data_IF_876060504956
#
_entry.id   IF_876060504956
#
_cell.length_a   1.000
_cell.length_b   1.000
_cell.length_c   1.000
_cell.angle_alpha   90.00
_cell.angle_beta   90.00
_cell.angle_gamma   90.00
#
_symmetry.space_group_name_H-M   'P 1'
#
loop_
_entity.id
_entity.type
_entity.pdbx_description
1 polymer ?
#
# COMPACT_ATOMS: atom_id res chain seq x y z
N UNK A 1 24.88 0.70 -37.89
CA UNK A 1 24.50 0.27 -36.36
C UNK A 1 23.56 0.11 -35.74
N UNK A 2 22.90 1.34 -35.63
CA UNK A 2 22.14 1.82 -35.02
C UNK A 2 20.42 1.08 -35.09
N UNK A 3 20.18 0.26 -35.89
CA UNK A 3 18.96 0.18 -36.09
C UNK A 3 18.29 -0.98 -35.71
N UNK A 4 19.43 -1.73 -35.44
CA UNK A 4 19.24 -3.52 -34.42
C UNK A 4 18.52 -2.73 -32.80
N UNK A 5 19.09 -2.21 -32.33
CA UNK A 5 19.10 -1.58 -31.10
C UNK A 5 17.68 -1.98 -30.72
N UNK A 6 16.32 -1.05 -31.61
CA UNK A 6 15.27 -0.47 -31.00
C UNK A 6 13.89 -2.08 -31.19
N UNK A 7 15.07 -3.48 -31.70
CA UNK A 7 14.09 -4.58 -32.19
C UNK A 7 14.59 -5.36 -30.69
N UNK A 8 15.86 -5.11 -29.91
CA UNK A 8 15.91 -5.76 -29.30
C UNK A 8 14.74 -5.32 -27.67
N UNK A 9 14.33 -4.34 -27.85
CA UNK A 9 13.27 -3.45 -26.25
C UNK A 9 12.17 -4.44 -26.85
N UNK A 10 11.71 -4.74 -27.89
CA UNK A 10 10.47 -5.35 -28.20
C UNK A 10 10.31 -6.91 -27.64
N UNK A 11 11.29 -6.98 -27.43
CA UNK A 11 11.50 -8.16 -26.91
C UNK A 11 11.32 -8.30 -25.29
N UNK A 12 10.94 -7.44 -24.63
CA UNK A 12 11.46 -7.23 -23.38
C UNK A 12 9.68 -7.25 -22.75
N UNK A 13 9.57 -8.59 -21.34
CA UNK A 13 8.07 -8.72 -21.28
C UNK A 13 7.44 -7.80 -20.56
N UNK A 14 6.62 -7.02 -20.97
CA UNK A 14 5.90 -6.02 -21.12
C UNK A 14 4.61 -5.93 -19.92
N UNK A 15 4.82 -7.50 -18.95
CA UNK A 15 3.30 -7.32 -18.37
C UNK A 15 4.03 -7.71 -16.62
N UNK A 16 3.69 -6.97 -16.12
CA UNK A 16 3.86 -6.95 -14.04
C UNK A 16 2.35 -6.89 -14.31
N UNK A 17 2.44 -7.86 -13.28
CA UNK A 17 0.99 -8.68 -13.25
C UNK A 17 1.10 -8.13 -11.57
N UNK A 18 0.62 -6.89 -11.01
CA UNK A 18 0.58 -6.19 -9.64
C UNK A 18 -0.83 -6.67 -9.33
N UNK A 19 -1.37 -6.87 -8.29
CA UNK A 19 -2.67 -7.47 -8.06
C UNK A 19 -3.39 -5.99 -7.79
N UNK A 20 -4.55 -5.94 -7.93
CA UNK A 20 -5.30 -4.33 -7.36
C UNK A 20 -5.30 -4.58 -5.99
N UNK A 21 -5.27 -3.14 -5.63
CA UNK A 21 -5.38 -2.75 -4.32
C UNK A 21 -6.15 -1.55 -4.34
N UNK A 22 -7.53 -1.97 -3.68
CA UNK A 22 -8.52 -0.69 -2.66
C UNK A 22 -8.55 -0.40 -1.52
N UNK A 23 -8.55 0.89 -1.45
CA UNK A 23 -8.48 1.86 -0.33
C UNK A 23 -9.39 2.48 0.48
N UNK A 24 -10.04 1.72 1.07
CA UNK A 24 -10.98 2.59 1.96
C UNK A 24 -10.53 3.76 2.85
N UNK A 25 -10.29 4.81 2.95
CA UNK A 25 -9.65 6.31 4.01
C UNK A 25 -10.86 6.75 4.37
N UNK A 26 -10.55 6.75 5.96
CA UNK A 26 -11.57 7.86 6.77
C UNK A 26 -9.75 8.64 8.04
N UNK A 27 -10.30 9.90 7.58
CA UNK A 27 -8.93 10.75 7.77
C UNK A 27 -9.33 12.08 8.62
N UNK A 28 -10.20 11.75 9.40
CA UNK A 28 -10.84 13.10 10.07
C UNK A 28 -10.02 14.57 9.64
N UNK A 29 -10.45 14.69 8.01
CA UNK A 29 -9.57 15.70 7.82
C UNK A 29 -8.18 16.19 8.07
N UNK A 30 -7.73 15.42 8.18
CA UNK A 30 -6.19 15.29 8.34
C UNK A 30 -5.43 15.45 7.15
N UNK A 31 -4.23 16.31 7.02
CA UNK A 31 -3.83 16.16 6.03
C UNK A 31 -2.52 14.63 5.85
N UNK A 32 -3.51 13.43 6.05
CA UNK A 32 -2.63 12.76 5.73
C UNK A 32 -2.68 11.66 4.43
N UNK A 33 -1.39 11.62 3.69
CA UNK A 33 -1.59 10.76 2.50
C UNK A 33 -0.71 9.05 2.61
N UNK A 34 -1.73 8.63 1.68
CA UNK A 34 -1.01 7.13 1.69
C UNK A 34 -0.46 6.63 0.36
N UNK A 35 0.31 5.42 0.05
CA UNK A 35 0.67 5.14 -1.12
C UNK A 35 0.90 3.48 -0.94
N UNK A 36 0.18 2.53 -1.54
CA UNK A 36 0.32 1.45 -1.51
C UNK A 36 1.10 0.73 -2.62
N UNK A 37 1.92 -0.65 -2.49
CA UNK A 37 2.38 -1.07 -3.01
C UNK A 37 2.51 -2.98 -2.93
N UNK A 38 2.92 -3.57 -3.78
CA UNK A 38 2.87 -4.77 -3.64
C UNK A 38 4.64 -5.30 -4.03
N UNK A 39 4.23 -5.91 -2.51
CA UNK A 39 6.01 -6.25 -1.93
C UNK A 39 6.08 -7.80 -2.04
N UNK A 40 4.61 -8.42 -2.48
CA UNK A 40 4.83 -9.82 -3.25
C UNK A 40 3.38 -10.34 -3.20
N UNK A 41 3.16 -11.81 -3.91
CA UNK A 41 2.23 -11.91 -4.24
C UNK A 41 1.76 -12.40 -3.01
N UNK A 42 1.48 -12.31 -1.91
CA UNK A 42 1.04 -12.74 -0.72
C UNK A 42 1.43 -11.74 0.96
N UNK A 43 2.03 -10.41 0.05
CA UNK A 43 2.12 -9.02 1.20
C UNK A 43 1.20 -8.07 0.43
N UNK A 44 0.52 -7.45 1.30
CA UNK A 44 0.11 -6.08 1.46
C UNK A 44 1.01 -5.06 2.01
N UNK A 45 1.08 -4.03 1.58
CA UNK A 45 2.05 -3.02 2.03
C UNK A 45 1.01 -1.45 1.70
N UNK A 46 1.08 -0.72 2.89
CA UNK A 46 1.34 0.69 2.70
C UNK A 46 2.10 1.37 3.79
N UNK A 47 2.64 2.88 2.56
CA UNK A 47 2.91 4.09 2.98
C UNK A 47 2.11 4.87 3.79
N UNK A 48 1.89 5.15 5.00
CA UNK A 48 1.31 6.17 5.61
C UNK A 48 2.22 7.17 5.96
N UNK A 49 2.04 8.62 5.16
CA UNK A 49 2.59 10.24 5.59
C UNK A 49 1.81 10.90 5.89
N UNK A 50 2.18 11.36 6.96
CA UNK A 50 1.59 12.75 7.95
C UNK A 50 2.24 14.46 7.26
N UNK A 51 1.33 14.95 6.53
CA UNK A 51 1.92 16.14 5.98
C UNK A 51 1.30 17.62 7.14
N UNK A 52 0.67 17.15 8.40
CA UNK A 52 -0.49 17.80 9.33
C UNK A 52 1.19 17.83 10.42
N UNK A 53 0.65 18.73 10.94
CA UNK A 53 1.85 19.38 11.93
C UNK A 53 0.69 19.12 13.69
N UNK A 54 0.10 17.71 13.32
CA UNK A 54 -0.51 17.08 14.71
C UNK A 54 -0.32 15.71 14.72
N UNK A 55 0.77 15.51 15.59
CA UNK A 55 0.83 13.36 15.72
C UNK A 55 -0.30 12.18 15.22
N UNK A 56 -0.47 11.03 14.62
CA UNK A 56 -1.58 10.50 14.18
C UNK A 56 -1.08 9.10 14.33
N UNK A 57 -2.48 8.38 15.15
CA UNK A 57 -2.11 6.82 15.02
C UNK A 57 -3.41 6.56 14.12
N UNK A 58 -2.88 5.69 13.17
CA UNK A 58 -3.30 5.09 12.01
C UNK A 58 -3.86 3.37 12.32
N UNK A 59 -4.52 3.71 11.65
CA UNK A 59 -5.07 1.91 11.77
C UNK A 59 -5.76 1.06 10.53
N UNK A 60 -4.53 0.47 10.15
CA UNK A 60 -4.69 -0.21 8.88
C UNK A 60 -5.32 -1.49 8.95
N UNK A 61 -6.22 -2.00 8.16
CA UNK A 61 -7.00 -3.06 8.44
C UNK A 61 -6.77 -3.74 6.63
N UNK A 62 -5.92 -4.61 6.28
CA UNK A 62 -5.66 -5.77 5.16
C UNK A 62 -6.54 -6.84 5.23
N UNK A 63 -7.51 -7.01 4.15
CA UNK A 63 -7.95 -7.93 4.40
C UNK A 63 -8.30 -8.62 2.31
N UNK A 64 -7.72 -10.13 2.94
CA UNK A 64 -7.41 -10.71 1.13
C UNK A 64 -8.13 -11.74 1.08
N UNK A 65 -9.71 -10.83 0.95
CA UNK A 65 -11.37 -11.51 0.92
C UNK A 65 -11.10 -12.73 1.62
N UNK A 66 -11.45 -14.20 1.58
CA UNK A 66 -12.12 -14.94 2.62
C UNK A 66 -10.82 -15.16 3.98
N UNK A 67 -9.76 -14.79 3.48
CA UNK A 67 -8.57 -15.12 4.99
C UNK A 67 -9.01 -13.61 6.00
N UNK A 68 -8.84 -14.44 7.17
CA UNK A 68 -9.36 -13.35 8.14
C UNK A 68 -8.56 -11.89 7.90
N UNK A 69 -8.87 -10.82 7.86
CA UNK A 69 -8.17 -9.41 8.11
C UNK A 69 -7.07 -9.22 9.27
N UNK A 70 -6.03 -8.42 8.67
CA UNK A 70 -4.70 -8.33 9.38
C UNK A 70 -4.97 -6.91 10.03
N UNK A 71 -4.95 -6.67 11.08
CA UNK A 71 -4.75 -5.18 11.27
C UNK A 71 -3.39 -4.50 12.07
N UNK A 72 -2.78 -3.07 11.59
CA UNK A 72 -1.72 -2.93 12.17
C UNK A 72 -2.04 -1.12 12.58
N UNK A 73 -1.58 -0.87 13.80
CA UNK A 73 -1.50 0.40 13.82
C UNK A 73 -0.22 1.13 13.90
N UNK A 74 -0.69 1.93 13.36
CA UNK A 74 0.94 3.17 12.88
C UNK A 74 0.34 4.33 13.75
N UNK A 75 1.51 4.58 14.18
CA UNK A 75 2.20 5.81 14.91
C UNK A 75 2.85 6.87 14.35
N UNK A 76 2.15 7.74 13.33
CA UNK A 76 3.55 8.38 12.31
C UNK A 76 2.77 10.25 12.79
N UNK A 77 4.28 10.23 13.58
CA UNK A 77 4.65 11.83 14.02
C UNK A 77 4.17 12.48 12.98
N UNK A 78 4.22 13.87 13.32
CA UNK A 78 3.90 15.07 12.48
C UNK A 78 5.13 15.35 10.99
N UNK A 79 4.78 15.06 10.13
CA UNK A 79 6.01 15.65 8.86
C UNK A 79 6.28 13.84 8.68
N UNK A 80 6.52 12.88 9.20
CA UNK A 80 7.31 12.10 8.84
C UNK A 80 5.83 10.82 8.68
N UNK A 81 6.54 9.77 7.92
CA UNK A 81 5.70 8.43 7.14
C UNK A 81 6.53 7.47 8.05
N UNK A 82 5.35 6.12 8.25
CA UNK A 82 5.66 5.00 8.00
C UNK A 82 5.17 4.00 7.54
N UNK A 83 5.85 2.57 7.03
CA UNK A 83 5.42 1.50 6.33
C UNK A 83 4.30 0.90 7.68
N UNK A 84 3.77 -0.05 6.59
CA UNK A 84 2.91 -1.66 7.47
C UNK A 84 3.03 -2.38 6.67
N UNK A 85 2.98 -3.47 6.56
CA UNK A 85 2.54 -4.72 5.89
C UNK A 85 1.81 -5.87 6.67
N UNK A 86 1.16 -6.75 5.88
CA UNK A 86 0.44 -7.79 6.19
C UNK A 86 1.05 -9.01 5.32
N UNK A 87 1.49 -9.86 5.86
CA UNK A 87 1.41 -11.68 5.22
C UNK A 87 0.45 -12.07 5.23
N UNK A 88 -0.40 -12.61 3.91
CA UNK A 88 -1.20 -13.70 4.11
C UNK A 88 -0.53 -14.72 3.86
N UNK A 89 -1.58 -16.06 4.12
CA UNK A 89 -1.32 -17.51 4.25
C UNK A 89 -1.21 -18.11 2.86
N UNK A 90 -1.90 -17.27 1.89
CA UNK A 90 -2.76 -17.41 0.73
C UNK A 90 -2.03 -16.20 -0.59
N UNK A 91 -1.73 -16.60 -1.43
CA UNK A 91 -1.94 -15.25 -2.71
C UNK A 91 -2.91 -13.89 -2.65
N UNK A 92 -2.95 -12.84 -3.10
CA UNK A 92 -3.59 -11.41 -3.03
C UNK A 92 -3.94 -11.63 -4.47
N UNK A 93 -5.72 -12.31 -4.63
CA UNK A 93 -6.01 -11.30 -5.83
C UNK A 93 -6.82 -10.22 -5.91
N UNK A 94 -6.31 -9.77 -4.60
CA UNK A 94 -7.40 -7.73 -4.43
C UNK A 94 -7.39 -8.05 -3.10
N UNK A 95 -6.72 -6.51 -2.95
CA UNK A 95 -6.46 -6.08 -1.58
C UNK A 95 -6.91 -5.20 -1.43
N UNK A 96 -7.94 -5.32 -0.11
CA UNK A 96 -8.83 -3.78 0.22
C UNK A 96 -8.22 -3.73 1.59
N UNK A 97 -7.95 -2.52 1.99
CA UNK A 97 -7.07 -1.50 2.95
C UNK A 97 -7.87 -0.53 3.38
N UNK A 98 -8.46 -0.72 5.13
CA UNK A 98 -8.91 0.39 5.41
C UNK A 98 -8.58 1.03 6.08
N UNK A 99 -8.15 2.34 5.62
CA UNK A 99 -7.13 3.03 6.63
C UNK A 99 -8.09 4.06 7.27
N UNK A 100 -7.74 4.04 8.63
CA UNK A 100 -8.23 5.20 9.64
C UNK A 100 -7.47 6.04 10.63
N UNK A 101 -7.71 7.27 10.52
CA UNK A 101 -6.51 7.57 11.30
C UNK A 101 -6.95 8.91 12.02
N UNK A 102 -6.56 8.82 13.09
CA UNK A 102 -7.33 10.32 14.47
C UNK A 102 -6.49 10.63 14.47
N UNK A 103 -6.17 11.92 15.16
CA UNK A 103 -4.65 12.50 16.17
C UNK A 103 -4.62 12.06 17.28
N UNK A 104 -3.64 12.15 17.80
CA UNK A 104 -2.61 11.54 19.29
C UNK A 104 -2.67 12.76 19.93
#
# INVERSE_FOLDING_TARGET
>A
MKKFCCVLLALLPLTAFAYPIDVQKDLNDMKIDYETFDTDNDIGSIRVANYGDVDATCKAVFNNGPEAPRTRTIDVPAGKHKNATAKFTREIIKLRIKLTCTPK
#
